data_IF_995943532319
#
_entry.id   IF_995943532319
#
_cell.length_a   1.000
_cell.length_b   1.000
_cell.length_c   1.000
_cell.angle_alpha   90.00
_cell.angle_beta   90.00
_cell.angle_gamma   90.00
#
_symmetry.space_group_name_H-M   'P 1'
#
loop_
_entity.id
_entity.type
_entity.pdbx_description
1 polymer ?
#
# COMPACT_ATOMS: atom_id res chain seq x y z
N UNK A 1 -7.17 -8.01 19.74
CA UNK A 1 -6.27 -8.47 18.56
C UNK A 1 -6.57 -7.15 17.83
N UNK A 2 -4.94 -7.18 17.47
CA UNK A 2 -5.14 -5.76 16.20
C UNK A 2 -5.97 -5.78 15.41
N UNK A 3 -6.18 -4.83 14.35
CA UNK A 3 -7.01 -4.64 13.63
C UNK A 3 -6.20 -4.96 12.09
N UNK A 4 -5.94 -5.79 11.73
CA UNK A 4 -4.98 -5.99 10.57
C UNK A 4 -6.00 -5.66 9.09
N UNK A 5 -7.07 -5.41 9.43
CA UNK A 5 -7.80 -5.39 8.21
C UNK A 5 -6.95 -4.50 7.18
N UNK A 6 -7.41 -3.31 7.19
CA UNK A 6 -6.81 -2.00 6.75
C UNK A 6 -4.98 -2.01 6.24
N UNK A 7 -4.18 -2.92 6.57
CA UNK A 7 -3.19 -3.02 6.35
C UNK A 7 -2.47 -3.96 4.92
N UNK A 8 -1.73 -3.02 4.69
CA UNK A 8 -1.21 -3.88 3.19
C UNK A 8 0.33 -4.31 3.51
N UNK A 9 0.33 -5.63 3.25
CA UNK A 9 1.51 -6.53 3.62
C UNK A 9 2.58 -6.64 2.38
N UNK A 10 3.73 -6.67 2.78
CA UNK A 10 4.71 -7.15 1.34
C UNK A 10 5.44 -8.17 1.67
N UNK A 11 5.96 -8.91 0.77
CA UNK A 11 7.26 -10.10 1.34
C UNK A 11 8.54 -9.12 1.36
N UNK A 12 9.14 -9.50 2.47
CA UNK A 12 10.45 -8.75 2.31
C UNK A 12 11.27 -8.95 1.31
N UNK A 13 12.05 -8.32 1.44
CA UNK A 13 13.13 -8.54 -0.13
C UNK A 13 13.71 -9.93 0.03
N UNK A 14 14.33 -10.73 1.38
CA UNK A 14 14.97 -11.50 1.49
C UNK A 14 14.40 -12.94 1.14
N UNK A 15 13.03 -12.64 1.30
CA UNK A 15 11.18 -13.78 0.89
C UNK A 15 11.91 -13.98 -0.45
N UNK A 16 11.93 -15.05 -1.03
CA UNK A 16 11.18 -15.35 -2.27
C UNK A 16 9.99 -16.03 -2.60
N UNK A 17 8.68 -16.48 -2.78
CA UNK A 17 8.06 -17.03 -3.27
C UNK A 17 7.52 -17.23 -4.94
N UNK A 18 7.79 -18.59 -4.65
CA UNK A 18 7.72 -19.33 -6.36
C UNK A 18 6.65 -20.51 -5.78
N UNK A 19 5.54 -20.32 -6.96
CA UNK A 19 4.52 -21.97 -6.76
C UNK A 19 4.79 -22.94 -8.02
N UNK A 20 4.66 -24.03 -7.25
CA UNK A 20 5.08 -25.00 -8.18
C UNK A 20 3.49 -26.04 -8.24
N UNK A 21 3.15 -26.24 -8.94
CA UNK A 21 2.32 -26.70 -9.24
C UNK A 21 1.30 -26.49 -8.57
N UNK A 22 0.76 -26.87 -7.23
CA UNK A 22 -0.26 -26.40 -6.06
C UNK A 22 0.18 -25.91 -5.01
N UNK A 23 1.65 -26.10 -4.57
CA UNK A 23 2.55 -25.65 -3.38
C UNK A 23 3.14 -24.62 -3.44
N UNK A 24 2.81 -23.77 -2.23
CA UNK A 24 3.99 -22.64 -2.62
C UNK A 24 5.37 -22.76 -1.92
N UNK A 25 6.26 -22.50 -2.57
CA UNK A 25 7.75 -22.70 -1.86
C UNK A 25 7.88 -21.15 -1.58
N UNK A 26 8.81 -20.90 -0.08
CA UNK A 26 9.53 -19.58 0.33
C UNK A 26 10.84 -20.04 0.85
N UNK A 27 11.54 -18.83 -0.10
CA UNK A 27 12.99 -19.40 0.25
C UNK A 27 13.76 -17.95 1.31
N UNK A 28 14.47 -18.27 2.26
CA UNK A 28 15.17 -17.39 2.64
C UNK A 28 16.22 -17.10 2.18
N UNK A 29 16.71 -15.87 1.69
CA UNK A 29 18.14 -15.59 1.18
C UNK A 29 18.82 -15.48 2.38
N UNK A 30 18.61 -15.47 3.50
CA UNK A 30 19.35 -14.77 4.67
C UNK A 30 19.64 -16.16 5.48
N UNK A 31 19.03 -17.07 5.92
CA UNK A 31 19.44 -18.31 6.21
C UNK A 31 19.01 -19.75 5.72
N UNK A 32 19.32 -19.41 3.89
CA UNK A 32 18.97 -20.54 3.00
C UNK A 32 17.67 -22.05 3.73
N UNK A 33 17.18 -21.45 4.66
CA UNK A 33 16.09 -22.28 4.81
C UNK A 33 14.75 -22.17 3.28
N UNK A 34 14.29 -23.01 3.35
CA UNK A 34 12.91 -23.61 2.08
C UNK A 34 11.92 -23.62 3.29
N UNK A 35 10.61 -23.68 2.99
CA UNK A 35 8.86 -23.80 3.81
C UNK A 35 8.30 -23.96 2.53
N UNK A 36 7.72 -24.75 2.32
CA UNK A 36 6.67 -25.33 1.57
C UNK A 36 4.79 -24.65 2.35
N UNK A 37 4.15 -24.12 1.58
CA UNK A 37 3.12 -23.85 2.20
C UNK A 37 1.99 -24.34 1.12
N UNK A 38 0.87 -24.95 1.86
CA UNK A 38 -0.20 -25.50 1.40
C UNK A 38 -0.99 -24.57 0.03
N UNK A 39 -1.85 -24.82 -0.63
CA UNK A 39 -2.35 -24.58 -1.37
C UNK A 39 -3.35 -23.13 -0.60
N UNK A 40 -3.26 -23.10 0.34
CA UNK A 40 -4.48 -22.09 0.52
C UNK A 40 -3.50 -20.67 1.10
N UNK A 41 -1.97 -21.01 1.87
CA UNK A 41 -1.15 -19.86 1.86
C UNK A 41 -0.80 -19.60 0.70
N UNK A 42 -0.61 -20.29 -0.23
CA UNK A 42 0.64 -20.00 -1.46
C UNK A 42 -1.02 -19.22 -2.18
N UNK A 43 -2.12 -19.33 -2.55
CA UNK A 43 -2.64 -18.72 -2.70
C UNK A 43 -3.10 -17.07 -2.63
N UNK A 44 -2.85 -17.07 -0.68
CA UNK A 44 -2.93 -16.01 0.15
C UNK A 44 -1.48 -15.27 -0.02
N UNK A 45 -0.60 -15.97 -0.80
CA UNK A 45 0.66 -14.94 -0.53
C UNK A 45 0.91 -14.84 -2.18
N UNK A 46 0.04 -15.04 -2.97
CA UNK A 46 -0.02 -14.45 -4.32
C UNK A 46 -1.38 -13.47 -4.62
N UNK A 47 -1.80 -12.94 -3.91
CA UNK A 47 -2.33 -11.79 -3.77
C UNK A 47 -1.68 -10.78 -2.83
N UNK A 48 -0.40 -10.50 -2.23
CA UNK A 48 0.10 -9.72 -1.69
C UNK A 48 0.91 -9.19 -2.48
N UNK A 49 0.50 -8.23 -3.28
CA UNK A 49 1.29 -8.00 -4.52
C UNK A 49 1.84 -6.06 -4.06
N UNK A 50 1.38 -6.02 -2.46
CA UNK A 50 1.64 -4.63 -2.19
C UNK A 50 0.62 -3.64 -2.16
N UNK A 51 -0.16 -3.64 -3.02
CA UNK A 51 -1.30 -2.67 -3.36
C UNK A 51 -2.37 -3.19 -2.24
N UNK A 52 -2.96 -4.63 -1.93
CA UNK A 52 -3.82 -5.11 -1.65
C UNK A 52 -4.21 -4.76 0.01
N UNK A 53 -4.98 -4.00 0.77
CA UNK A 53 -4.91 -4.37 1.93
C UNK A 53 -5.74 -6.08 2.62
N UNK A 54 -5.67 -6.31 3.82
CA UNK A 54 -5.94 -7.56 4.09
C UNK A 54 -7.51 -7.71 3.75
N UNK A 55 -8.28 -6.70 3.63
CA UNK A 55 -9.79 -7.27 3.57
C UNK A 55 -9.70 -7.03 1.83
N UNK A 56 -9.19 -6.61 1.10
CA UNK A 56 -9.24 -6.62 -0.44
C UNK A 56 -8.19 -7.85 -0.15
N UNK A 57 -7.34 -8.73 0.28
CA UNK A 57 -6.92 -10.25 -0.10
C UNK A 57 -8.21 -10.95 0.67
N UNK A 58 -8.35 -10.74 1.73
CA UNK A 58 -9.43 -11.60 2.05
C UNK A 58 -10.47 -12.17 0.56
N UNK A 59 -11.19 -10.57 0.08
CA UNK A 59 -12.44 -10.41 -0.71
C UNK A 59 -11.38 -11.13 -1.87
N UNK A 60 -10.62 -11.19 -2.57
CA UNK A 60 -10.14 -11.65 -3.59
C UNK A 60 -9.78 -13.05 -3.66
N UNK A 61 -9.42 -13.39 -1.97
CA UNK A 61 -9.18 -15.18 -1.92
C UNK A 61 -10.83 -15.67 -1.70
N UNK A 62 -11.61 -15.01 -1.27
CA UNK A 62 -13.09 -15.93 -0.97
C UNK A 62 -13.35 -16.27 -2.43
N UNK A 63 -13.16 -15.13 -3.31
CA UNK A 63 -13.72 -15.68 -4.86
C UNK A 63 -12.74 -16.56 -5.51
N UNK A 64 -11.57 -16.62 -5.00
CA UNK A 64 -10.65 -18.10 -5.78
C UNK A 64 -11.17 -19.01 -5.17
N UNK A 65 -11.35 -19.42 -3.63
CA UNK A 65 -11.83 -20.53 -3.40
C UNK A 65 -12.94 -21.10 -2.89
N UNK A 66 -13.95 -19.92 -3.82
CA UNK A 66 -15.62 -19.84 -3.52
C UNK A 66 -16.20 -19.79 -2.22
N UNK A 67 -15.40 -19.21 -1.07
CA UNK A 67 -15.79 -19.44 0.57
C UNK A 67 -16.33 -18.46 0.79
N UNK A 68 -17.25 -17.61 1.98
CA UNK A 68 -17.62 -16.57 2.08
C UNK A 68 -16.55 -16.06 2.91
N UNK A 69 -16.21 -15.02 2.74
CA UNK A 69 -15.25 -13.84 3.48
C UNK A 69 -15.53 -14.10 5.23
N UNK A 70 -16.37 -14.46 5.64
CA UNK A 70 -16.99 -14.53 7.29
C UNK A 70 -15.45 -16.33 7.81
N UNK A 71 -15.76 -17.22 6.77
CA UNK A 71 -15.28 -18.17 7.39
C UNK A 71 -13.60 -18.07 6.90
N UNK A 72 -13.31 -16.71 5.66
CA UNK A 72 -11.84 -17.47 5.94
C UNK A 72 -11.04 -16.11 6.67
N UNK A 73 -12.28 -15.37 7.33
CA UNK A 73 -10.97 -13.63 7.38
C UNK A 73 -10.34 -13.99 8.67
N UNK A 74 -11.05 -15.07 9.49
CA UNK A 74 -9.94 -15.46 11.16
C UNK A 74 -8.56 -16.11 10.48
N UNK A 75 -9.02 -17.12 9.24
CA UNK A 75 -7.69 -17.72 9.20
C UNK A 75 -6.55 -17.18 7.99
N UNK A 76 -7.06 -16.06 7.24
CA UNK A 76 -5.73 -15.15 6.62
C UNK A 76 -5.88 -14.18 7.43
N UNK A 77 -6.34 -13.61 8.32
CA UNK A 77 -5.70 -12.51 9.36
C UNK A 77 -4.51 -13.37 10.39
N UNK A 78 -4.71 -14.85 10.75
CA UNK A 78 -4.49 -15.46 11.91
C UNK A 78 -2.85 -15.51 10.75
N UNK A 79 -3.03 -16.06 9.80
CA UNK A 79 -2.13 -16.31 8.07
C UNK A 79 -1.01 -15.05 8.38
N UNK A 80 -1.67 -14.22 7.89
CA UNK A 80 -0.86 -13.08 7.58
C UNK A 80 0.06 -12.56 9.01
N UNK A 81 -0.61 -12.63 10.07
CA UNK A 81 -0.44 -11.88 11.41
C UNK A 81 0.98 -12.83 12.07
N UNK A 82 1.12 -14.44 11.31
CA UNK A 82 1.91 -15.30 11.93
C UNK A 82 3.14 -15.03 10.65
N UNK A 83 2.82 -14.89 9.67
CA UNK A 83 4.48 -14.32 8.58
C UNK A 83 4.71 -13.09 8.86
N UNK A 84 4.29 -12.45 9.51
CA UNK A 84 4.69 -10.81 9.92
C UNK A 84 5.95 -11.07 11.67
N UNK A 85 5.26 -11.62 12.06
CA UNK A 85 5.18 -12.24 13.40
C UNK A 85 7.27 -12.81 13.47
N UNK A 86 7.32 -13.71 12.66
CA UNK A 86 7.60 -14.70 11.94
C UNK A 86 8.98 -13.83 10.93
N UNK A 87 8.79 -12.45 10.76
CA UNK A 87 9.59 -11.44 9.97
C UNK A 87 9.62 -11.45 8.48
N UNK A 88 8.42 -12.23 7.79
CA UNK A 88 8.50 -12.81 6.35
C UNK A 88 8.26 -11.61 5.97
N UNK A 89 6.92 -10.89 6.36
CA UNK A 89 6.01 -9.89 6.04
C UNK A 89 6.88 -8.66 6.20
N UNK A 90 6.84 -7.23 5.90
CA UNK A 90 6.95 -6.45 6.02
C UNK A 90 5.10 -5.29 6.19
N UNK A 91 4.77 -4.27 6.81
CA UNK A 91 4.06 -3.97 6.52
C UNK A 91 4.31 -3.05 5.34
N UNK A 92 3.35 -2.60 4.24
CA UNK A 92 3.88 -1.76 3.34
C UNK A 92 3.03 -0.65 4.05
N UNK A 93 3.85 0.05 4.85
CA UNK A 93 3.97 1.68 5.19
C UNK A 93 4.46 2.07 3.69
N UNK A 94 3.29 2.28 2.27
CA UNK A 94 3.61 3.09 1.37
C UNK A 94 5.16 4.30 2.16
N UNK A 95 6.20 3.94 1.88
CA UNK A 95 7.30 4.20 3.06
C UNK A 95 7.34 5.81 2.81
N UNK A 96 7.63 6.54 3.67
CA UNK A 96 7.35 8.29 3.64
C UNK A 96 7.34 8.43 2.14
N UNK A 97 6.19 8.93 1.90
CA UNK A 97 6.00 9.34 0.81
C UNK A 97 6.46 11.31 0.91
N UNK A 98 7.52 10.80 -0.26
CA UNK A 98 8.53 12.36 0.12
C UNK A 98 7.62 12.79 -1.40
N UNK A 99 7.47 13.94 -1.66
CA UNK A 99 6.86 14.28 -3.04
C UNK A 99 8.28 15.02 -3.58
N UNK A 100 7.95 14.99 -4.85
CA UNK A 100 9.39 16.05 -5.14
C UNK A 100 8.57 17.77 -4.69
N UNK A 101 9.85 18.08 -4.23
CA UNK A 101 10.19 19.46 -3.51
C UNK A 101 10.10 20.74 -4.41
N UNK A 102 10.51 20.11 -5.92
CA UNK A 102 10.72 21.24 -7.49
C UNK A 102 8.93 21.40 -7.63
N UNK A 103 8.16 20.41 -7.24
CA UNK A 103 6.79 20.41 -7.65
C UNK A 103 5.92 22.36 -6.95
N UNK A 104 6.00 22.73 -8.00
CA UNK A 104 4.99 24.06 -7.71
C UNK A 104 3.16 23.89 -7.46
N UNK A 105 2.69 23.79 -6.01
CA UNK A 105 1.43 24.13 -5.62
C UNK A 105 1.09 25.05 -6.10
N UNK A 106 -0.14 25.73 -6.82
CA UNK A 106 -0.88 26.69 -7.03
C UNK A 106 -2.13 26.26 -6.22
N UNK A 107 -3.17 27.18 -5.41
CA UNK A 107 -4.02 27.05 -4.85
C UNK A 107 -5.32 27.89 -5.97
N UNK A 108 -6.53 27.38 -6.16
CA UNK A 108 -7.13 28.11 -6.57
C UNK A 108 -8.45 27.78 -5.68
N UNK A 109 -9.87 28.44 -6.61
CA UNK A 109 -11.10 27.90 -5.51
C UNK A 109 -11.78 27.02 -6.22
N UNK A 110 -11.62 26.01 -4.98
CA UNK A 110 -11.95 24.33 -4.69
C UNK A 110 -10.99 23.06 -5.45
N UNK A 111 -9.88 23.70 -5.35
CA UNK A 111 -8.75 23.04 -5.64
C UNK A 111 -7.31 23.40 -5.85
N UNK A 112 -6.48 22.47 -6.51
CA UNK A 112 -5.37 22.98 -6.83
C UNK A 112 -4.41 22.27 -8.49
N UNK A 113 -3.66 23.48 -8.58
CA UNK A 113 -2.82 22.71 -9.62
C UNK A 113 -1.23 22.31 -8.95
N UNK A 114 -0.57 21.09 -9.69
CA UNK A 114 0.35 20.96 -9.32
C UNK A 114 1.03 21.16 -10.55
N UNK A 115 2.46 21.63 -11.02
CA UNK A 115 3.51 22.14 -11.88
C UNK A 115 4.60 21.16 -11.62
N UNK A 116 5.03 21.00 -12.26
CA UNK A 116 6.32 20.43 -13.00
C UNK A 116 7.22 20.80 -13.77
N UNK A 117 8.19 22.24 -13.14
CA UNK A 117 8.79 22.90 -14.10
C UNK A 117 9.82 21.90 -15.19
N UNK A 118 10.19 21.11 -14.79
CA UNK A 118 10.96 20.46 -16.22
C UNK A 118 10.32 19.98 -17.14
N UNK A 119 9.33 19.28 -17.12
CA UNK A 119 8.51 18.90 -17.92
C UNK A 119 7.49 19.54 -18.11
N UNK A 120 7.17 20.45 -18.06
CA UNK A 120 5.68 21.34 -18.13
C UNK A 120 4.32 20.50 -17.39
N UNK A 121 4.35 19.74 -16.96
CA UNK A 121 3.46 19.22 -16.60
C UNK A 121 2.54 19.72 -15.79
N UNK A 122 1.22 19.44 -15.65
CA UNK A 122 0.03 19.98 -14.92
C UNK A 122 -0.71 18.89 -14.56
N UNK A 123 -1.02 18.73 -13.29
CA UNK A 123 -1.98 18.01 -12.85
C UNK A 123 -3.07 18.78 -12.02
N UNK A 124 -4.60 18.78 -12.16
CA UNK A 124 -5.74 19.17 -11.30
C UNK A 124 -5.93 18.49 -10.40
N UNK A 125 -5.90 19.28 -8.79
CA UNK A 125 -6.22 18.71 -8.05
C UNK A 125 -7.73 19.11 -7.54
N UNK A 126 -8.53 17.98 -6.91
CA UNK A 126 -9.70 18.78 -6.22
C UNK A 126 -9.57 19.16 -4.99
N UNK A 127 -10.62 19.87 -4.41
CA UNK A 127 -9.91 20.06 -2.47
C UNK A 127 -9.41 18.65 -1.48
N UNK A 128 -10.01 17.30 -2.03
CA UNK A 128 -9.48 16.34 -1.32
C UNK A 128 -8.12 16.09 -1.66
N UNK A 129 -7.71 15.94 -2.79
CA UNK A 129 -6.07 15.36 -3.12
C UNK A 129 -5.21 16.66 -3.18
N UNK A 130 -6.08 18.11 -2.86
CA UNK A 130 -5.53 19.14 -2.36
C UNK A 130 -4.73 18.72 -0.60
N UNK A 131 -5.72 18.70 0.32
CA UNK A 131 -5.25 18.19 0.67
C UNK A 131 -4.37 17.03 1.43
N UNK A 132 -4.93 16.00 0.69
CA UNK A 132 -3.43 14.57 0.65
C UNK A 132 -2.34 15.50 0.03
N UNK A 133 -2.00 15.84 -0.49
CA UNK A 133 -1.26 16.84 -1.31
C UNK A 133 -0.18 16.95 -0.03
N UNK A 134 -0.79 18.29 0.50
CA UNK A 134 -0.43 19.31 1.97
C UNK A 134 0.30 18.36 2.60
N UNK A 135 -0.35 16.84 3.24
CA UNK A 135 0.16 15.89 4.27
C UNK A 135 1.27 15.69 3.64
N UNK A 136 1.32 15.04 2.03
CA UNK A 136 2.66 14.79 1.57
C UNK A 136 4.07 15.01 1.56
N UNK A 137 4.29 16.94 1.96
CA UNK A 137 5.15 17.86 2.02
C UNK A 137 6.22 17.43 3.03
N UNK A 138 5.49 16.32 3.87
CA UNK A 138 6.43 16.23 4.95
C UNK A 138 6.11 14.52 5.18
N UNK A 139 7.46 14.19 5.90
CA UNK A 139 7.67 12.30 5.81
C UNK A 139 6.05 12.00 6.86
N UNK A 140 5.41 10.97 6.09
CA UNK A 140 4.24 10.70 6.22
C UNK A 140 3.78 9.64 5.57
N UNK A 141 3.17 8.34 6.04
CA UNK A 141 2.82 7.26 5.68
C UNK A 141 1.27 7.28 5.10
N UNK A 142 0.94 6.52 4.03
CA UNK A 142 -0.34 6.12 3.30
C UNK A 142 -1.23 6.35 5.02
N UNK A 143 -1.47 5.21 5.58
CA UNK A 143 -2.25 5.06 6.78
C UNK A 143 -2.62 6.82 7.71
N UNK A 144 -1.38 7.19 7.62
CA UNK A 144 -1.30 8.38 8.38
C UNK A 144 -2.38 9.49 7.49
N UNK A 145 -2.21 9.49 6.29
CA UNK A 145 -2.92 10.26 5.32
C UNK A 145 -4.38 9.92 5.48
N UNK A 146 -4.82 8.99 5.65
CA UNK A 146 -6.05 8.38 5.66
C UNK A 146 -6.61 8.81 7.04
N UNK A 147 -5.86 8.62 8.30
CA UNK A 147 -6.35 9.18 9.16
C UNK A 147 -6.51 10.48 9.75
N UNK A 148 -5.59 11.26 9.27
CA UNK A 148 -5.83 13.07 8.84
C UNK A 148 -7.10 13.15 8.51
N UNK A 149 -6.99 12.55 6.55
CA UNK A 149 -7.94 12.99 5.94
C UNK A 149 -9.58 12.55 6.66
N UNK A 150 -9.61 11.33 7.50
CA UNK A 150 -11.06 10.72 8.21
C UNK A 150 -11.02 11.79 9.13
N UNK A 151 -10.56 12.39 9.85
CA UNK A 151 -10.89 13.99 10.77
C UNK A 151 -11.13 15.23 10.27
N UNK A 152 -10.87 15.37 8.80
CA UNK A 152 -10.90 16.42 7.56
C UNK A 152 -12.72 16.02 7.71
N UNK A 153 -12.91 15.09 7.18
CA UNK A 153 -13.96 14.36 6.54
C UNK A 153 -15.12 13.78 7.64
N UNK A 154 -15.56 13.76 8.78
CA UNK A 154 -16.04 12.88 9.11
C UNK A 154 -17.02 12.53 8.82
N UNK A 155 -17.86 13.13 7.91
CA UNK A 155 -19.51 12.49 7.26
C UNK A 155 -19.41 11.28 6.08
N UNK A 156 -17.83 11.25 5.90
CA UNK A 156 -17.34 10.00 4.88
C UNK A 156 -17.00 9.18 4.65
N UNK A 157 -17.55 7.85 4.53
CA UNK A 157 -17.20 6.60 4.76
C UNK A 157 -15.54 6.10 4.99
N UNK A 158 -14.87 5.51 6.17
CA UNK A 158 -13.15 5.65 6.28
C UNK A 158 -12.72 4.96 4.87
N UNK A 159 -13.58 3.73 4.35
CA UNK A 159 -13.41 2.50 3.37
C UNK A 159 -13.32 3.60 1.92
N UNK A 160 -14.29 4.44 1.94
CA UNK A 160 -14.43 5.42 1.02
C UNK A 160 -13.17 6.06 0.79
N UNK A 161 -12.74 6.91 1.87
CA UNK A 161 -11.50 7.90 2.31
C UNK A 161 -10.31 7.12 1.51
N UNK A 162 -10.27 5.98 2.17
CA UNK A 162 -9.20 5.05 2.10
C UNK A 162 -8.59 4.61 0.64
N UNK A 163 -10.08 4.13 -0.05
CA UNK A 163 -10.03 3.59 -1.33
C UNK A 163 -9.56 5.24 -2.22
N UNK A 164 -9.74 6.28 -2.05
CA UNK A 164 -9.96 7.37 -2.92
C UNK A 164 -8.15 8.05 -2.61
N UNK A 165 -8.23 7.92 -1.19
CA UNK A 165 -6.37 8.33 -0.52
C UNK A 165 -5.53 7.51 -1.42
N UNK A 166 -5.62 6.30 -1.38
CA UNK A 166 -4.64 5.33 -2.11
C UNK A 166 -4.75 5.40 -4.03
N UNK A 167 -5.56 5.12 -4.48
CA UNK A 167 -6.11 5.62 -5.78
C UNK A 167 -5.48 6.95 -6.48
N UNK A 168 -5.22 7.85 -5.70
CA UNK A 168 -5.07 9.26 -5.89
C UNK A 168 -3.04 9.08 -5.61
N UNK A 169 -3.02 8.18 -4.55
CA UNK A 169 -1.51 8.45 -4.38
C UNK A 169 -0.76 7.73 -5.44
N UNK A 170 -1.38 6.51 -5.96
CA UNK A 170 -1.38 6.07 -7.19
C UNK A 170 -1.10 6.93 -8.22
N UNK A 171 -1.61 7.81 -8.62
CA UNK A 171 -1.50 8.35 -9.77
C UNK A 171 -0.89 9.26 -9.70
N UNK A 172 -0.39 10.18 -8.58
CA UNK A 172 0.51 10.84 -8.28
C UNK A 172 2.54 9.96 -8.64
N UNK A 173 2.52 8.83 -8.23
CA UNK A 173 3.64 7.79 -8.10
C UNK A 173 3.70 7.50 -9.60
N UNK A 174 2.90 7.09 -10.55
CA UNK A 174 2.66 6.99 -11.88
C UNK A 174 3.40 7.78 -12.73
N UNK A 175 2.86 9.50 -12.30
CA UNK A 175 2.77 10.56 -12.51
C UNK A 175 4.13 11.22 -12.13
N UNK A 176 5.02 10.51 -11.76
CA UNK A 176 6.18 10.84 -11.24
C UNK A 176 6.51 12.01 -10.39
N UNK A 177 5.49 12.18 -9.69
CA UNK A 177 5.25 13.62 -8.31
C UNK A 177 6.45 12.87 -6.96
N UNK A 178 6.49 11.66 -7.07
CA UNK A 178 6.70 11.57 -5.70
C UNK A 178 8.74 11.30 -6.00
N UNK A 179 9.08 11.96 -5.40
CA UNK A 179 11.04 11.85 -4.98
C UNK A 179 11.69 10.14 -5.84
N UNK A 180 12.29 9.79 -6.62
CA UNK A 180 12.79 9.08 -7.07
C UNK A 180 13.68 8.44 -5.99
N UNK A 181 13.67 7.55 -5.26
CA UNK A 181 14.81 6.93 -4.07
C UNK A 181 16.30 6.81 -4.43
N UNK A 182 16.45 6.84 -5.90
CA UNK A 182 17.88 6.95 -6.58
C UNK A 182 18.20 8.37 -6.31
N UNK A 183 18.03 9.31 -6.26
CA UNK A 183 18.48 10.83 -6.33
C UNK A 183 18.97 11.22 -4.82
N UNK A 184 18.57 10.02 -3.80
CA UNK A 184 18.88 10.36 -2.02
C UNK A 184 20.25 9.71 -1.93
N UNK A 185 20.85 8.72 -2.81
CA UNK A 185 22.37 8.24 -2.97
C UNK A 185 23.54 9.10 -3.77
N UNK A 186 22.69 10.23 -4.01
CA UNK A 186 23.76 10.74 -5.11
C UNK A 186 24.65 11.86 -4.28
N UNK A 187 23.56 12.27 -3.20
CA UNK A 187 24.33 13.78 -2.23
C UNK A 187 24.58 13.27 -0.99
N UNK A 188 24.81 12.11 -0.75
CA UNK A 188 25.71 11.70 0.63
C UNK A 188 26.41 10.95 0.79
#
# INVERSE_FOLDING_TARGET
MKVLADQIFNLKERILFETLQEEGIVFHLGNRMVHTLNRTGAGILHLLDGHRNVREVIQAFSRMCEQPEEVLRKDVEHFLSDLYERGWLMLNERHNLLINQEIVLREEEGGAFLFEPDTGRLCHLNALGTSIWKLCRKPITSAQIIDEICKEYPATPQEQISKDCLLFLEELDQLGFFANREDHERDS
#
